data_IF_580536327768
#
_entry.id   IF_580536327768
#
_cell.length_a   1.000
_cell.length_b   1.000
_cell.length_c   1.000
_cell.angle_alpha   90.00
_cell.angle_beta   90.00
_cell.angle_gamma   90.00
#
_symmetry.space_group_name_H-M   'P 1'
#
loop_
_entity.id
_entity.type
_entity.pdbx_description
1 polymer ?
#
# COMPACT_ATOMS: atom_id res chain seq x y z
N UNK A 1 26.73 19.56 -20.81
CA UNK A 1 26.32 18.56 -20.76
C UNK A 1 26.25 17.83 -19.69
N UNK A 2 25.88 17.96 -18.21
CA UNK A 2 26.21 17.58 -16.85
C UNK A 2 25.01 16.21 -16.80
N UNK A 3 25.30 15.58 -17.18
CA UNK A 3 24.12 14.10 -16.65
C UNK A 3 24.21 14.21 -15.03
N UNK A 4 23.02 14.65 -13.78
CA UNK A 4 23.48 14.52 -12.31
C UNK A 4 23.45 13.22 -12.04
N UNK A 5 24.74 12.77 -11.29
CA UNK A 5 24.76 11.50 -10.73
C UNK A 5 23.84 11.49 -9.61
N UNK A 6 22.78 10.91 -9.47
CA UNK A 6 22.18 10.77 -8.29
C UNK A 6 22.76 9.46 -7.76
N UNK A 7 22.55 9.76 -6.03
CA UNK A 7 22.96 8.57 -5.52
C UNK A 7 22.16 7.21 -5.35
N UNK A 8 22.94 5.85 -6.03
CA UNK A 8 23.18 4.92 -5.14
C UNK A 8 22.29 4.10 -4.17
N UNK A 9 21.01 4.22 -4.15
CA UNK A 9 19.85 3.75 -3.20
C UNK A 9 18.94 2.68 -3.97
N UNK A 10 18.57 2.72 -5.51
CA UNK A 10 17.58 2.11 -5.97
C UNK A 10 18.57 1.34 -6.68
N UNK A 11 19.25 -0.16 -6.53
CA UNK A 11 20.10 -1.02 -7.56
C UNK A 11 19.15 -1.11 -8.82
N UNK A 12 19.20 -0.58 -9.91
CA UNK A 12 17.72 -1.35 -10.61
C UNK A 12 18.07 -2.76 -10.84
N UNK A 13 17.10 -3.52 -10.75
CA UNK A 13 17.18 -4.84 -11.71
C UNK A 13 17.28 -4.53 -12.90
N UNK A 14 18.50 -4.32 -13.45
CA UNK A 14 18.53 -3.76 -14.50
C UNK A 14 18.38 -4.51 -16.06
N UNK A 15 17.05 -4.28 -16.52
CA UNK A 15 16.15 -4.98 -17.53
C UNK A 15 15.25 -5.84 -16.71
N UNK A 16 14.80 -6.03 -15.64
CA UNK A 16 13.44 -6.29 -15.09
C UNK A 16 12.21 -5.28 -15.21
N UNK A 17 12.03 -4.43 -16.05
CA UNK A 17 10.78 -3.31 -15.78
C UNK A 17 9.87 -3.64 -15.71
N UNK A 18 8.85 -5.32 -15.60
CA UNK A 18 7.98 -6.06 -15.21
C UNK A 18 8.60 -7.80 -14.79
N UNK A 19 7.95 -8.22 -14.02
CA UNK A 19 8.10 -9.80 -14.29
C UNK A 19 7.18 -10.35 -14.96
N UNK A 20 7.25 -11.29 -15.85
CA UNK A 20 6.20 -12.04 -16.84
C UNK A 20 4.72 -12.55 -16.04
N UNK A 21 3.73 -12.59 -16.31
CA UNK A 21 2.65 -13.58 -15.70
C UNK A 21 3.13 -15.45 -15.21
N UNK A 22 2.73 -15.82 -14.14
CA UNK A 22 2.75 -16.92 -14.80
C UNK A 22 1.90 -17.81 -15.20
N UNK A 23 2.11 -19.14 -16.10
CA UNK A 23 1.36 -19.66 -17.12
C UNK A 23 0.32 -20.54 -16.61
N UNK A 24 0.58 -21.14 -15.24
CA UNK A 24 -0.14 -21.89 -14.22
C UNK A 24 -0.21 -21.16 -12.78
N UNK A 25 -1.17 -21.56 -12.04
CA UNK A 25 -1.41 -20.72 -10.75
C UNK A 25 -0.12 -21.41 -9.97
N UNK A 26 0.41 -20.28 -9.43
CA UNK A 26 2.09 -21.14 -8.29
C UNK A 26 1.74 -20.39 -6.51
N UNK A 27 1.62 -21.03 -5.97
CA UNK A 27 1.98 -20.77 -4.56
C UNK A 27 2.59 -20.51 -4.15
N UNK A 28 3.13 -19.42 -3.40
CA UNK A 28 4.75 -18.90 -2.70
C UNK A 28 4.18 -18.78 -1.43
N UNK A 29 4.96 -20.07 -0.73
CA UNK A 29 5.39 -19.64 0.78
C UNK A 29 4.68 -20.97 1.21
N UNK A 30 4.21 -21.64 2.60
CA UNK A 30 3.83 -22.63 2.87
C UNK A 30 2.38 -22.46 4.37
N UNK A 31 3.27 -21.87 5.15
CA UNK A 31 2.56 -21.21 5.99
C UNK A 31 1.64 -20.11 6.07
N UNK A 32 2.09 -19.19 5.90
CA UNK A 32 1.58 -18.24 5.04
C UNK A 32 1.80 -17.81 3.54
N UNK A 33 0.96 -17.71 2.98
CA UNK A 33 1.08 -17.69 1.37
C UNK A 33 0.46 -16.67 0.74
N UNK A 34 0.71 -16.78 -1.05
CA UNK A 34 -0.29 -16.03 -1.52
C UNK A 34 -0.03 -17.08 -3.05
N UNK A 35 -1.46 -17.12 -3.69
CA UNK A 35 -1.40 -17.40 -4.88
C UNK A 35 -1.19 -16.65 -5.92
N UNK A 36 -0.26 -16.82 -6.99
CA UNK A 36 -0.39 -16.00 -8.55
C UNK A 36 -1.33 -16.54 -9.60
N UNK A 37 -2.13 -16.10 -10.03
CA UNK A 37 -2.23 -16.60 -11.16
C UNK A 37 -2.50 -15.85 -12.77
N UNK A 38 -2.33 -16.88 -13.87
CA UNK A 38 -2.22 -16.56 -15.29
C UNK A 38 -2.41 -14.98 -15.73
N UNK A 39 -3.58 -14.74 -15.37
CA UNK A 39 -4.21 -13.64 -15.67
C UNK A 39 -3.65 -12.15 -14.95
N UNK A 40 -2.87 -12.64 -13.82
CA UNK A 40 -2.04 -11.36 -13.00
C UNK A 40 -2.58 -11.07 -11.92
N UNK A 41 -3.88 -12.36 -11.43
CA UNK A 41 -3.89 -11.80 -9.98
C UNK A 41 -3.22 -12.55 -8.74
N UNK A 42 -2.79 -11.68 -8.00
CA UNK A 42 -2.05 -12.07 -7.04
C UNK A 42 -2.96 -12.29 -5.50
N UNK A 43 -3.18 -13.39 -5.52
CA UNK A 43 -4.31 -13.86 -4.02
C UNK A 43 -3.87 -13.76 -3.15
N UNK A 44 -3.41 -12.91 -1.60
CA UNK A 44 -3.13 -12.91 -0.32
C UNK A 44 -4.61 -13.12 0.80
N UNK A 45 -5.67 -13.73 0.13
CA UNK A 45 -6.52 -13.64 0.94
C UNK A 45 -7.09 -14.84 1.29
N UNK A 46 -6.53 -16.30 0.42
CA UNK A 46 -6.52 -17.39 0.63
C UNK A 46 -5.86 -17.82 1.92
N UNK A 47 -7.15 -18.69 2.90
CA UNK A 47 -7.31 -19.82 3.65
C UNK A 47 -6.66 -21.14 3.49
N UNK A 48 -6.24 -21.86 1.95
CA UNK A 48 -6.38 -23.18 1.87
C UNK A 48 -5.55 -22.95 0.71
N UNK A 49 -4.08 -23.65 0.45
CA UNK A 49 -3.17 -24.24 -0.10
C UNK A 49 -3.69 -24.09 -1.45
N UNK A 50 -3.16 -24.32 -2.25
CA UNK A 50 -3.85 -24.80 -3.76
C UNK A 50 -3.69 -26.31 -4.10
N UNK A 51 -5.03 -26.51 -4.35
CA UNK A 51 -5.63 -27.74 -4.05
C UNK A 51 -5.87 -28.70 -5.99
N UNK A 52 -5.06 -29.30 -6.53
CA UNK A 52 -4.96 -29.43 -7.98
C UNK A 52 -4.41 -28.07 -8.61
N UNK A 53 -4.79 -28.81 -9.99
CA UNK A 53 -4.25 -27.18 -11.18
C UNK A 53 -5.06 -26.35 -11.32
N UNK A 54 -5.85 -25.34 -10.69
CA UNK A 54 -7.04 -24.86 -11.27
C UNK A 54 -6.32 -23.66 -12.78
N UNK A 55 -7.26 -23.72 -14.30
CA UNK A 55 -6.31 -23.22 -14.69
C UNK A 55 -7.13 -21.92 -14.31
N UNK A 56 -8.07 -21.43 -13.54
CA UNK A 56 -9.37 -19.95 -13.52
C UNK A 56 -9.09 -19.77 -12.23
N UNK A 57 -8.94 -18.15 -12.14
CA UNK A 57 -8.79 -17.11 -10.93
C UNK A 57 -9.97 -17.17 -10.06
N UNK A 58 -10.03 -17.62 -9.14
CA UNK A 58 -11.23 -17.63 -8.63
C UNK A 58 -11.71 -16.02 -8.32
N UNK A 59 -13.79 -16.20 -8.07
CA UNK A 59 -14.85 -14.99 -8.31
C UNK A 59 -14.41 -14.22 -6.86
N UNK A 60 -14.32 -13.20 -6.95
CA UNK A 60 -14.31 -12.46 -5.66
C UNK A 60 -15.30 -12.83 -4.32
N UNK A 61 -14.92 -12.96 -3.52
CA UNK A 61 -15.80 -13.35 -2.13
C UNK A 61 -16.37 -12.00 -1.16
N UNK A 62 -17.69 -12.59 -0.55
CA UNK A 62 -17.50 -10.95 0.50
C UNK A 62 -16.94 -10.91 1.61
N UNK A 63 -16.62 -9.47 1.41
CA UNK A 63 -14.92 -8.82 2.29
C UNK A 63 -13.95 -8.57 1.27
N UNK A 64 -13.30 -9.50 0.18
CA UNK A 64 -12.30 -9.63 -0.55
C UNK A 64 -12.95 -7.86 -1.47
N UNK A 65 -11.16 -7.81 -1.58
CA UNK A 65 -11.08 -6.31 -2.30
C UNK A 65 -10.15 -6.77 -3.30
N UNK A 66 -9.88 -6.25 -4.44
CA UNK A 66 -8.91 -5.79 -5.34
C UNK A 66 -8.53 -4.77 -5.89
N UNK A 67 -7.38 -4.64 -5.52
CA UNK A 67 -6.42 -3.38 -5.60
C UNK A 67 -5.77 -3.61 -7.19
N UNK A 68 -6.35 -3.07 -8.02
CA UNK A 68 -4.92 -2.74 -9.40
C UNK A 68 -3.79 -2.14 -9.12
N UNK A 69 -3.08 -2.37 -9.16
CA UNK A 69 -1.45 -2.15 -9.38
C UNK A 69 -1.09 -1.94 -10.77
N UNK A 70 0.31 -1.72 -10.95
CA UNK A 70 0.96 -1.63 -12.09
C UNK A 70 1.13 -2.85 -12.73
N UNK A 71 1.59 -2.65 -13.90
CA UNK A 71 2.25 -4.09 -14.82
C UNK A 71 0.90 -5.24 -15.01
N UNK A 72 -0.58 -4.34 -15.69
CA UNK A 72 -1.41 -5.20 -15.23
C UNK A 72 -1.54 -6.45 -14.03
N UNK A 73 -1.59 -5.99 -12.95
CA UNK A 73 -1.65 -6.92 -11.75
C UNK A 73 -2.72 -6.97 -11.07
N UNK A 74 -3.47 -7.26 -10.05
CA UNK A 74 -4.64 -7.08 -9.32
C UNK A 74 -3.33 -7.97 -7.66
N UNK A 75 -3.89 -7.10 -7.06
CA UNK A 75 -3.58 -7.70 -5.68
C UNK A 75 -4.97 -7.93 -4.82
N UNK A 76 -5.32 -8.95 -4.40
CA UNK A 76 -6.59 -9.25 -3.72
C UNK A 76 -6.44 -9.58 -1.98
N UNK A 77 -7.12 -8.93 -1.56
CA UNK A 77 -6.86 -8.91 -0.18
C UNK A 77 -8.53 -9.20 0.76
N UNK A 78 -8.21 -9.82 2.12
CA UNK A 78 -9.58 -9.66 2.59
C UNK A 78 -9.50 -8.50 3.61
N UNK A 79 -10.50 -7.52 3.61
CA UNK A 79 -10.46 -6.68 4.53
C UNK A 79 -10.67 -6.86 6.16
N UNK A 80 -10.99 -7.78 6.55
CA UNK A 80 -11.10 -8.47 7.86
C UNK A 80 -9.68 -8.50 8.15
N UNK A 81 -8.63 -9.19 7.80
CA UNK A 81 -7.06 -9.66 8.22
C UNK A 81 -6.31 -8.51 7.61
N UNK A 82 -6.77 -7.39 6.88
CA UNK A 82 -6.06 -6.52 6.35
C UNK A 82 -6.05 -4.65 6.93
N UNK A 83 -4.98 -4.42 7.06
CA UNK A 83 -4.53 -3.13 7.39
C UNK A 83 -4.04 -2.24 6.51
N UNK A 84 -4.89 -0.84 6.25
CA UNK A 84 -3.82 -0.02 5.23
C UNK A 84 -3.52 0.67 6.22
N UNK A 85 -1.67 1.17 6.31
CA UNK A 85 -0.83 1.92 7.21
C UNK A 85 -0.26 3.17 6.30
N UNK A 86 -0.67 3.78 7.07
CA UNK A 86 -0.38 5.43 6.38
C UNK A 86 0.67 6.00 7.17
N UNK A 87 1.52 6.35 6.71
CA UNK A 87 3.29 6.55 7.28
C UNK A 87 3.06 7.90 6.82
N UNK A 88 3.72 8.57 8.06
CA UNK A 88 4.30 10.36 7.57
C UNK A 88 3.29 10.94 7.04
N UNK A 89 1.86 11.28 7.14
CA UNK A 89 1.70 12.32 5.97
C UNK A 89 1.06 12.96 6.42
N UNK A 90 2.06 13.80 7.48
CA UNK A 90 1.93 15.11 8.47
C UNK A 90 1.78 16.05 7.29
N UNK A 91 1.85 17.29 7.48
CA UNK A 91 1.80 18.78 6.75
C UNK A 91 3.76 18.83 7.08
N UNK A 92 4.38 18.77 8.48
CA UNK A 92 5.73 18.98 8.45
C UNK A 92 6.63 18.42 7.22
N UNK A 93 5.68 17.18 6.45
CA UNK A 93 6.61 16.32 5.35
C UNK A 93 6.50 16.86 4.14
N UNK A 94 4.62 16.99 3.93
CA UNK A 94 4.05 17.77 2.38
C UNK A 94 3.47 18.77 2.53
N UNK A 95 3.66 19.83 3.43
CA UNK A 95 3.75 21.67 2.96
C UNK A 95 4.89 22.26 2.56
N UNK A 96 4.62 22.62 1.24
CA UNK A 96 5.74 23.23 0.29
C UNK A 96 6.76 23.95 1.23
N UNK A 97 6.21 25.13 2.18
CA UNK A 97 6.86 25.67 2.99
C UNK A 97 7.76 24.99 4.06
N UNK A 98 7.12 24.03 4.25
CA UNK A 98 8.03 23.31 5.42
C UNK A 98 9.20 22.28 4.73
N UNK A 99 8.20 21.08 3.60
CA UNK A 99 9.11 20.49 2.96
C UNK A 99 8.85 20.40 1.98
N UNK A 100 9.48 20.96 0.16
CA UNK A 100 9.00 20.53 -1.05
C UNK A 100 9.67 18.84 -1.01
N UNK A 101 8.17 18.22 -1.28
CA UNK A 101 7.94 16.90 -1.42
C UNK A 101 7.26 16.77 -2.63
N UNK A 102 7.32 17.36 -3.72
CA UNK A 102 6.04 16.71 -4.91
C UNK A 102 5.69 15.57 -5.18
N UNK A 103 6.88 14.16 -4.87
CA UNK A 103 6.51 13.25 -4.72
C UNK A 103 5.37 12.79 -3.93
N UNK A 104 5.37 12.72 -2.91
CA UNK A 104 4.42 12.73 -1.06
C UNK A 104 3.60 13.28 -1.19
N UNK A 105 3.05 14.33 -1.98
CA UNK A 105 2.13 15.52 -1.90
C UNK A 105 1.26 14.44 -2.97
N UNK A 106 1.84 14.38 -4.31
CA UNK A 106 1.23 13.44 -5.40
C UNK A 106 0.28 11.94 -4.30
N UNK A 107 0.90 11.55 -3.48
CA UNK A 107 0.35 10.39 -2.92
C UNK A 107 -0.51 10.55 -1.99
N UNK A 108 -1.30 11.46 -1.51
CA UNK A 108 -2.26 12.44 -1.07
C UNK A 108 -3.51 11.51 -1.80
N UNK A 109 -3.82 12.15 -3.01
CA UNK A 109 -5.05 11.22 -3.76
C UNK A 109 -5.14 10.54 -4.18
N UNK A 110 -4.18 9.77 -4.14
CA UNK A 110 -4.34 7.62 -4.04
C UNK A 110 -4.86 7.25 -3.07
N UNK A 111 -4.02 8.14 -1.25
CA UNK A 111 -4.33 7.24 -0.68
C UNK A 111 -6.06 8.01 -0.17
N UNK A 112 -6.44 9.36 -0.50
CA UNK A 112 -8.05 9.90 -0.16
C UNK A 112 -8.70 9.28 -0.89
N UNK A 113 -8.59 8.41 -2.04
CA UNK A 113 -9.57 7.49 -2.81
C UNK A 113 -9.94 6.27 -2.60
N UNK A 114 -8.39 5.71 -2.13
CA UNK A 114 -8.48 4.42 -1.20
C UNK A 114 -9.12 4.05 0.10
N UNK A 115 -9.46 5.34 0.81
CA UNK A 115 -9.35 5.09 1.87
C UNK A 115 -11.05 4.79 2.34
N UNK A 116 -11.94 5.43 1.65
CA UNK A 116 -13.34 5.40 2.03
C UNK A 116 -14.01 4.22 1.56
N UNK A 117 -13.35 3.20 0.25
CA UNK A 117 -14.01 1.81 -0.32
C UNK A 117 -13.28 1.00 0.89
N UNK A 118 -12.22 1.18 1.06
CA UNK A 118 -11.53 0.69 2.30
C UNK A 118 -12.64 0.30 3.95
N UNK A 119 -12.87 1.86 4.74
CA UNK A 119 -13.80 1.99 5.37
C UNK A 119 -15.01 1.04 5.39
N UNK A 120 -15.50 1.13 3.91
CA UNK A 120 -17.03 1.10 3.53
C UNK A 120 -17.04 -0.61 3.96
N UNK A 121 -15.65 -1.56 3.42
CA UNK A 121 -15.52 -2.86 3.38
C UNK A 121 -15.46 -3.36 4.74
N UNK A 122 -15.25 -2.44 6.13
CA UNK A 122 -14.81 -2.86 7.26
C UNK A 122 -13.02 -2.90 7.34
N UNK A 123 -12.52 -2.51 6.44
CA UNK A 123 -10.60 -2.46 7.10
C UNK A 123 -10.31 -1.78 8.01
N UNK A 124 -9.15 -2.17 8.45
CA UNK A 124 -8.59 -0.96 9.38
C UNK A 124 -7.77 -0.27 8.42
N UNK A 125 -8.09 1.40 9.26
CA UNK A 125 -6.60 2.49 8.48
C UNK A 125 -6.36 2.77 9.52
N UNK A 126 -5.03 2.64 9.81
CA UNK A 126 -4.17 2.85 10.83
C UNK A 126 -2.91 4.11 10.16
N UNK A 127 -3.45 5.42 11.37
CA UNK A 127 -2.01 6.63 10.63
C UNK A 127 -0.90 6.49 11.37
N UNK A 128 -0.12 6.46 11.33
CA UNK A 128 1.33 6.68 11.86
C UNK A 128 1.73 7.87 11.56
N UNK A 129 2.26 8.76 13.01
CA UNK A 129 2.79 9.79 12.80
C UNK A 129 4.52 9.60 13.69
N UNK A 130 4.69 10.20 13.08
CA UNK A 130 6.91 10.46 14.02
C UNK A 130 6.47 11.71 14.42
N UNK A 131 6.62 12.02 16.11
CA UNK A 131 6.66 12.75 16.70
C UNK A 131 8.68 13.07 17.21
N UNK A 132 9.09 14.35 16.86
CA UNK A 132 10.21 14.40 17.23
C UNK A 132 9.74 14.87 18.65
N UNK A 133 10.22 14.27 20.07
CA UNK A 133 10.38 14.78 20.99
C UNK A 133 11.67 15.31 21.58
N UNK A 134 11.99 16.08 21.64
CA UNK A 134 13.09 16.76 21.63
C UNK A 134 13.21 18.44 22.65
N UNK A 135 12.79 18.29 23.28
CA UNK A 135 13.23 19.53 24.30
C UNK A 135 12.42 20.95 23.89
N UNK A 136 11.40 20.98 23.44
CA UNK A 136 10.39 21.91 23.63
C UNK A 136 9.24 21.88 24.75
N UNK A 137 9.23 23.06 25.66
CA UNK A 137 8.18 23.56 26.42
C UNK A 137 6.93 23.23 26.06
N UNK A 138 6.20 23.16 27.16
CA UNK A 138 5.02 22.14 26.56
C UNK A 138 4.13 23.55 26.05
N UNK A 139 3.80 22.99 24.52
CA UNK A 139 2.89 23.80 23.63
C UNK A 139 1.49 23.55 24.08
N UNK A 140 0.47 24.59 24.31
CA UNK A 140 -1.09 24.90 24.82
C UNK A 140 -1.34 23.67 23.84
N UNK A 141 -2.55 22.95 24.46
CA UNK A 141 -3.72 22.22 23.81
C UNK A 141 -4.10 22.09 22.98
N UNK A 142 -4.41 23.05 21.98
CA UNK A 142 -4.64 23.86 20.82
C UNK A 142 -4.20 23.18 19.75
N UNK A 143 -3.04 22.65 20.04
CA UNK A 143 -2.36 21.67 18.90
C UNK A 143 -2.73 20.59 18.93
N UNK A 144 -3.12 19.83 20.17
CA UNK A 144 -3.47 18.56 20.23
C UNK A 144 -5.05 18.07 19.67
N UNK A 145 -5.47 18.97 19.61
CA UNK A 145 -7.00 19.24 18.72
C UNK A 145 -7.37 18.95 17.16
N UNK A 146 -6.37 19.87 16.54
CA UNK A 146 -7.02 19.64 14.90
C UNK A 146 -6.35 18.56 14.23
N UNK A 147 -5.93 17.43 14.76
CA UNK A 147 -5.59 15.99 14.21
C UNK A 147 -6.65 14.82 14.42
N UNK A 148 -7.79 14.71 13.97
CA UNK A 148 -8.80 13.35 13.99
C UNK A 148 -10.12 14.06 14.02
N UNK A 149 -10.35 14.79 13.98
CA UNK A 149 -11.98 15.19 14.09
C UNK A 149 -12.56 16.08 13.57
N UNK A 150 -12.61 15.15 11.96
CA UNK A 150 -14.04 15.04 10.97
C UNK A 150 -13.32 14.49 9.79
N UNK A 151 -13.30 13.15 9.77
CA UNK A 151 -12.97 12.73 8.58
C UNK A 151 -13.38 10.76 8.84
#
# INVERSE_FOLDING_TARGET
MSMSNLPIHDTPILGMVSRPPVTVPIQYGVKSFWVEYPDGLLDLSRTTPLSGSPSTSPSISKGQLDIKVDGNRTIRVDASKTALVVIDMQNFFLHPDLRSHPTGLACVDPIMNVVPGLRAKGAKIVWVYVSIFSYLSPTPPSIHTSIGSRL
#
